data_IF_673949615211
#
_entry.id   IF_673949615211
#
_cell.length_a   1.000
_cell.length_b   1.000
_cell.length_c   1.000
_cell.angle_alpha   90.00
_cell.angle_beta   90.00
_cell.angle_gamma   90.00
#
_symmetry.space_group_name_H-M   'P 1'
#
loop_
_entity.id
_entity.type
_entity.pdbx_description
1 polymer ?
#
# COMPACT_ATOMS: atom_id res chain seq x y z
N UNK A 1 -9.32 13.91 -5.96
CA UNK A 1 -8.48 13.72 -4.79
C UNK A 1 -6.95 14.31 -4.80
N UNK A 2 -6.09 14.98 -3.87
CA UNK A 2 -5.12 14.62 -3.66
C UNK A 2 -4.40 13.88 -3.10
N UNK A 3 -3.51 13.09 -3.19
CA UNK A 3 -3.39 11.46 -3.02
C UNK A 3 -1.83 11.65 -2.58
N UNK A 4 -1.93 11.38 -1.52
CA UNK A 4 -0.23 11.12 -1.30
C UNK A 4 0.42 9.63 -1.30
N UNK A 5 1.78 9.52 -2.07
CA UNK A 5 1.55 8.09 -2.21
C UNK A 5 3.68 8.15 -1.44
N UNK A 6 2.98 7.29 -0.71
CA UNK A 6 4.35 7.01 0.35
C UNK A 6 5.00 5.86 -0.32
N UNK A 7 6.30 5.73 -0.56
CA UNK A 7 6.96 4.40 -1.11
C UNK A 7 6.90 5.04 -2.98
N UNK A 8 6.91 5.73 -3.16
CA UNK A 8 5.98 6.25 -4.27
C UNK A 8 7.58 6.20 -5.85
N UNK A 9 8.48 5.83 -4.73
CA UNK A 9 9.83 5.75 -5.35
C UNK A 9 10.14 4.27 -5.63
N UNK A 10 9.29 3.46 -5.15
CA UNK A 10 9.51 1.77 -5.28
C UNK A 10 8.58 1.28 -6.69
N UNK A 11 8.75 -0.10 -6.73
CA UNK A 11 8.47 -0.86 -7.82
C UNK A 11 7.07 -0.35 -8.48
N UNK A 12 6.21 -0.70 -7.05
CA UNK A 12 4.34 -0.61 -7.00
C UNK A 12 4.33 0.63 -7.24
N UNK A 13 4.79 1.55 -6.22
CA UNK A 13 4.86 3.21 -6.12
C UNK A 13 4.64 4.04 -7.44
N UNK A 14 5.66 3.76 -8.43
CA UNK A 14 6.04 4.11 -9.44
C UNK A 14 4.72 3.73 -10.53
N UNK A 15 4.41 2.42 -10.46
CA UNK A 15 3.19 2.31 -11.35
C UNK A 15 1.63 2.66 -10.87
N UNK A 16 1.67 3.51 -9.51
CA UNK A 16 0.56 4.13 -8.70
C UNK A 16 0.12 5.31 -9.46
N UNK A 17 1.18 5.62 -10.03
CA UNK A 17 1.12 7.42 -9.83
C UNK A 17 1.10 7.52 -11.62
N UNK A 18 0.80 7.35 -12.43
CA UNK A 18 0.34 7.46 -13.51
C UNK A 18 -1.09 6.66 -14.02
N UNK A 19 -1.40 5.93 -12.98
CA UNK A 19 -2.95 5.25 -12.68
C UNK A 19 -4.19 6.21 -12.09
N UNK A 20 -3.17 7.11 -10.86
CA UNK A 20 -3.75 7.87 -10.30
C UNK A 20 -4.22 9.17 -11.59
N UNK A 21 -3.38 9.53 -12.34
CA UNK A 21 -3.73 10.30 -13.29
C UNK A 21 -4.93 10.07 -13.94
N UNK A 22 -4.79 9.28 -14.55
CA UNK A 22 -5.82 8.30 -15.87
C UNK A 22 -6.79 8.72 -14.85
N UNK A 23 -7.20 8.38 -13.52
CA UNK A 23 -8.35 8.42 -12.95
C UNK A 23 -8.78 9.43 -12.72
N UNK A 24 -8.03 10.94 -12.63
CA UNK A 24 -8.40 12.38 -12.44
C UNK A 24 -7.79 12.47 -11.01
N UNK A 25 -7.01 11.73 -10.61
CA UNK A 25 -6.32 12.24 -9.49
C UNK A 25 -5.06 13.40 -9.26
N UNK A 26 -4.59 13.53 -8.16
CA UNK A 26 -3.42 14.63 -8.31
C UNK A 26 -2.46 13.91 -7.29
N UNK A 27 -1.37 13.11 -8.23
CA UNK A 27 -0.51 12.35 -7.54
C UNK A 27 0.43 12.83 -6.60
N UNK A 28 0.83 12.82 -5.40
CA UNK A 28 1.85 13.52 -4.97
C UNK A 28 2.93 12.66 -4.11
N UNK A 29 3.91 12.67 -4.60
CA UNK A 29 4.98 11.45 -4.69
C UNK A 29 5.80 11.73 -2.97
N UNK A 30 5.68 11.10 -2.05
CA UNK A 30 6.46 11.30 -0.76
C UNK A 30 7.58 10.85 -1.26
N UNK A 31 9.05 11.44 -1.45
CA UNK A 31 10.51 11.09 -1.25
C UNK A 31 11.60 11.64 -0.27
N UNK A 32 12.24 10.27 -0.18
CA UNK A 32 13.35 10.65 1.16
C UNK A 32 14.64 11.85 0.60
N UNK A 33 14.75 12.23 -0.87
CA UNK A 33 15.82 13.29 -0.87
C UNK A 33 15.69 13.78 -2.51
N UNK A 34 16.02 15.20 -2.60
CA UNK A 34 15.19 15.95 -3.61
C UNK A 34 16.12 15.38 -5.28
N UNK A 35 17.06 14.59 -5.17
CA UNK A 35 17.48 13.64 -6.33
C UNK A 35 16.00 13.17 -6.96
N UNK A 36 15.23 12.40 -5.90
CA UNK A 36 14.08 11.51 -7.06
C UNK A 36 13.11 12.26 -7.30
N UNK A 37 12.73 14.13 -7.58
CA UNK A 37 12.19 15.00 -7.47
C UNK A 37 12.19 14.81 -8.71
N UNK A 38 12.97 14.55 -10.39
CA UNK A 38 13.36 14.37 -11.69
C UNK A 38 12.34 13.21 -12.15
N UNK A 39 12.62 12.25 -11.59
CA UNK A 39 12.06 11.20 -12.02
C UNK A 39 10.52 10.79 -11.56
N UNK A 40 10.02 11.18 -9.81
CA UNK A 40 8.77 11.71 -10.04
C UNK A 40 7.52 12.67 -11.05
N UNK A 41 8.35 13.83 -11.19
CA UNK A 41 8.00 14.81 -12.20
C UNK A 41 7.65 14.09 -13.36
N UNK A 42 8.96 13.24 -14.11
CA UNK A 42 8.42 12.53 -15.50
C UNK A 42 7.53 11.42 -15.00
N UNK A 43 7.01 11.16 -14.02
CA UNK A 43 5.57 10.23 -13.89
C UNK A 43 4.54 11.05 -13.59
N UNK A 44 4.58 12.38 -13.38
CA UNK A 44 3.11 13.35 -13.77
C UNK A 44 2.81 13.43 -12.25
N UNK A 45 3.73 13.32 -11.03
CA UNK A 45 3.71 13.14 -9.56
C UNK A 45 4.42 14.54 -8.89
N UNK A 46 3.86 15.45 -8.16
CA UNK A 46 4.66 16.36 -7.83
C UNK A 46 4.95 15.23 -5.88
N UNK A 47 6.26 15.81 -6.45
CA UNK A 47 7.28 15.23 -5.16
C UNK A 47 6.98 16.16 -3.82
N UNK A 48 7.05 15.25 -2.78
CA UNK A 48 6.90 16.04 -1.18
C UNK A 48 7.79 15.57 -0.42
N UNK A 49 9.12 16.26 0.14
CA UNK A 49 10.10 15.39 0.89
C UNK A 49 9.40 15.31 2.06
N UNK A 50 9.83 14.06 2.35
CA UNK A 50 9.64 13.14 4.06
C UNK A 50 10.12 12.36 4.29
N UNK A 51 10.20 11.78 5.25
CA UNK A 51 10.75 10.46 5.74
C UNK A 51 9.68 9.90 6.46
N UNK A 52 9.49 8.28 6.52
CA UNK A 52 8.98 7.45 7.65
C UNK A 52 9.75 7.80 9.06
N UNK A 53 10.51 8.16 9.26
CA UNK A 53 11.58 7.89 10.64
C UNK A 53 11.61 9.44 10.70
N UNK A 54 10.99 10.54 10.13
CA UNK A 54 11.10 12.04 10.82
C UNK A 54 9.42 12.50 11.06
N UNK A 55 9.45 13.53 11.02
CA UNK A 55 8.03 14.36 11.27
C UNK A 55 6.96 14.08 9.77
N UNK A 56 5.80 13.79 10.25
CA UNK A 56 5.25 13.30 9.25
C UNK A 56 3.57 14.16 9.36
N UNK A 57 3.39 14.91 10.05
CA UNK A 57 2.29 15.79 9.96
C UNK A 57 2.11 17.25 8.87
N UNK A 58 3.00 17.80 8.37
CA UNK A 58 3.11 18.77 7.46
C UNK A 58 3.64 17.96 6.42
N UNK A 59 3.89 16.72 6.35
CA UNK A 59 4.12 15.95 4.83
C UNK A 59 2.78 15.23 4.14
N UNK A 60 1.99 15.32 5.73
CA UNK A 60 0.12 14.77 5.05
C UNK A 60 -1.06 15.62 4.92
N UNK A 61 -0.34 17.27 5.83
CA UNK A 61 -1.47 17.88 5.42
C UNK A 61 -1.88 18.37 4.02
N UNK A 62 -3.05 18.29 3.86
CA UNK A 62 -3.91 19.33 2.77
C UNK A 62 -3.87 18.00 1.97
N UNK A 63 -3.61 16.61 2.54
CA UNK A 63 -3.92 15.70 1.05
C UNK A 63 -5.62 15.01 1.39
N UNK A 64 -6.01 14.49 0.90
CA UNK A 64 -7.51 13.90 0.77
C UNK A 64 -7.52 12.67 1.46
N UNK A 65 -6.16 11.34 0.43
CA UNK A 65 -5.84 10.28 1.08
C UNK A 65 -4.30 9.96 0.84
N UNK A 66 -4.02 8.83 1.67
CA UNK A 66 -3.10 8.04 1.75
C UNK A 66 -2.59 7.03 1.09
N UNK A 67 -1.64 7.08 0.08
CA UNK A 67 -1.66 5.11 -0.65
C UNK A 67 -0.19 4.77 0.20
N UNK A 68 -0.32 4.02 1.30
CA UNK A 68 1.05 3.47 1.82
C UNK A 68 1.53 1.98 0.79
N UNK A 69 2.54 2.33 -0.30
CA UNK A 69 3.41 1.46 -0.67
C UNK A 69 4.75 1.05 -0.40
N UNK A 70 5.06 1.78 0.73
CA UNK A 70 6.48 1.36 1.51
C UNK A 70 6.68 0.24 2.08
N UNK A 71 7.97 0.30 2.01
CA UNK A 71 8.48 -1.08 2.42
C UNK A 71 10.07 -0.96 2.70
N UNK A 72 10.70 -1.37 3.88
CA UNK A 72 12.16 -1.26 3.78
C UNK A 72 13.17 -2.24 2.78
N UNK A 73 12.29 -2.99 1.90
CA UNK A 73 13.22 -3.80 0.90
C UNK A 73 13.76 -5.02 1.44
N UNK A 74 14.05 -5.73 0.36
CA UNK A 74 14.30 -7.28 0.73
C UNK A 74 15.38 -6.86 1.48
N UNK A 75 16.64 -5.77 0.71
CA UNK A 75 18.39 -5.89 0.89
C UNK A 75 18.64 -5.43 2.35
N UNK A 76 17.29 -5.06 3.46
CA UNK A 76 17.34 -4.28 4.48
C UNK A 76 17.66 -5.31 6.00
N UNK A 77 18.13 -4.83 7.29
CA UNK A 77 17.39 -6.44 8.03
C UNK A 77 16.29 -5.77 8.75
N UNK A 78 16.32 -6.74 9.57
CA UNK A 78 14.65 -6.73 10.64
C UNK A 78 14.31 -5.45 11.29
N UNK A 79 15.94 -4.93 11.87
CA UNK A 79 15.34 -3.62 12.17
C UNK A 79 15.24 -2.41 11.91
N UNK A 80 15.23 -2.32 10.25
CA UNK A 80 15.08 -1.79 9.45
C UNK A 80 13.52 -1.85 9.04
N UNK A 81 12.94 -3.41 8.77
CA UNK A 81 11.37 -3.22 8.79
C UNK A 81 10.52 -2.95 10.02
N UNK A 82 11.35 -2.76 11.08
CA UNK A 82 10.65 -2.02 12.47
C UNK A 82 10.41 -0.89 12.09
N UNK A 83 11.32 -0.45 11.83
CA UNK A 83 11.22 1.30 11.40
C UNK A 83 10.74 1.92 10.21
N UNK A 84 10.31 1.09 9.50
CA UNK A 84 9.85 1.85 8.16
C UNK A 84 8.36 1.01 8.12
N UNK A 85 8.38 -0.41 8.05
CA UNK A 85 6.83 -1.06 7.47
C UNK A 85 5.95 -1.07 9.07
N UNK A 86 6.48 -0.67 9.98
CA UNK A 86 5.69 -1.11 11.39
C UNK A 86 5.58 0.51 12.05
N UNK A 87 6.63 1.21 12.85
CA UNK A 87 6.58 2.53 13.73
C UNK A 87 6.37 3.37 12.25
N UNK A 88 7.10 3.14 10.94
CA UNK A 88 6.83 4.57 10.12
C UNK A 88 4.98 5.00 9.57
N UNK A 89 4.90 3.35 9.42
CA UNK A 89 3.19 3.28 8.78
C UNK A 89 2.75 3.96 10.26
N UNK A 90 2.54 3.53 11.43
CA UNK A 90 1.85 3.75 12.28
C UNK A 90 2.03 5.40 12.70
N UNK A 91 3.66 6.14 12.77
CA UNK A 91 3.15 7.29 12.89
C UNK A 91 2.69 8.21 11.82
N UNK A 92 2.55 7.52 10.57
CA UNK A 92 1.72 8.26 9.42
C UNK A 92 0.47 7.88 9.45
N UNK A 93 0.01 7.12 9.82
CA UNK A 93 -1.32 6.64 10.47
C UNK A 93 -2.03 7.99 11.42
N UNK A 94 -0.94 8.25 12.30
CA UNK A 94 -1.20 9.42 13.57
C UNK A 94 -1.15 10.35 13.08
N UNK A 95 -0.30 11.02 12.42
CA UNK A 95 -0.32 12.05 11.02
C UNK A 95 -1.68 12.07 10.21
N UNK A 96 -1.90 11.19 9.84
CA UNK A 96 -3.31 11.30 8.97
C UNK A 96 -4.68 11.44 9.86
N UNK A 97 -4.77 11.08 11.28
CA UNK A 97 -5.50 11.30 11.78
C UNK A 97 -5.14 12.71 12.34
N UNK A 98 -4.39 13.40 12.74
CA UNK A 98 -3.98 14.44 13.54
C UNK A 98 -4.24 15.67 12.38
N UNK A 99 -4.33 15.23 11.25
CA UNK A 99 -4.42 16.35 9.94
C UNK A 99 -5.87 16.36 9.09
N UNK A 100 -6.70 15.05 9.41
CA UNK A 100 -7.94 14.82 9.06
C UNK A 100 -7.98 14.15 7.52
N UNK A 101 -6.66 13.39 7.57
CA UNK A 101 -6.95 13.11 5.88
C UNK A 101 -7.07 11.85 6.22
N UNK A 102 -8.71 11.18 6.27
CA UNK A 102 -9.35 10.29 6.94
C UNK A 102 -9.14 8.76 5.54
N UNK A 103 -9.10 9.03 4.46
CA UNK A 103 -8.85 7.97 3.30
C UNK A 103 -7.34 7.02 3.62
N UNK A 104 -7.34 5.91 3.92
CA UNK A 104 -5.65 5.51 4.19
C UNK A 104 -5.90 3.95 3.61
N UNK A 105 -4.88 3.76 2.28
CA UNK A 105 -5.25 2.68 1.08
C UNK A 105 -3.57 1.46 2.13
N UNK A 106 -3.37 0.88 2.86
CA UNK A 106 -2.40 0.01 3.03
C UNK A 106 -2.39 -1.18 2.07
N UNK A 107 -1.27 -1.16 1.31
CA UNK A 107 -0.25 -1.76 0.86
C UNK A 107 0.62 -3.11 1.74
N UNK A 108 -0.41 -4.21 2.25
CA UNK A 108 -0.06 -5.37 3.01
C UNK A 108 0.47 -6.70 2.79
N UNK A 109 0.44 -7.70 3.47
CA UNK A 109 0.56 -8.93 2.29
C UNK A 109 -0.28 -9.98 3.10
N UNK A 110 -0.45 -10.87 2.27
CA UNK A 110 -0.66 -12.38 2.64
C UNK A 110 -0.21 -13.05 4.12
N UNK A 111 -0.72 -13.65 4.56
CA UNK A 111 -0.59 -14.35 6.00
C UNK A 111 -0.35 -13.18 7.07
N UNK A 112 -0.29 -11.81 7.04
CA UNK A 112 -0.69 -10.78 8.15
C UNK A 112 -1.60 -11.24 9.20
N UNK A 113 -2.89 -12.16 9.01
CA UNK A 113 -4.04 -12.80 9.44
C UNK A 113 -3.96 -13.89 10.20
N UNK A 114 -2.72 -14.68 9.99
CA UNK A 114 -2.15 -16.44 10.59
C UNK A 114 -0.75 -16.20 9.92
N UNK A 115 0.33 -16.00 10.99
CA UNK A 115 1.44 -15.51 10.86
C UNK A 115 2.03 -16.53 11.19
N UNK A 116 1.41 -18.29 12.06
CA UNK A 116 1.88 -19.50 12.22
C UNK A 116 2.09 -19.88 10.84
N UNK A 117 1.38 -19.46 9.80
CA UNK A 117 1.04 -19.97 8.07
C UNK A 117 2.72 -19.48 7.37
N UNK A 118 3.42 -18.04 8.44
CA UNK A 118 4.62 -17.59 7.42
C UNK A 118 5.61 -18.18 7.29
N UNK A 119 6.29 -17.79 6.46
CA UNK A 119 7.73 -18.47 5.70
C UNK A 119 8.70 -17.80 7.17
N UNK A 120 9.54 -18.70 7.62
CA UNK A 120 10.73 -18.60 8.58
C UNK A 120 11.39 -17.60 8.44
N UNK A 121 11.67 -16.91 6.33
CA UNK A 121 12.61 -15.71 6.34
C UNK A 121 12.02 -14.45 6.19
N UNK A 122 10.56 -14.55 6.14
CA UNK A 122 9.44 -14.03 5.57
C UNK A 122 8.54 -13.16 7.30
N UNK A 123 8.66 -13.96 8.24
CA UNK A 123 8.19 -13.75 9.45
C UNK A 123 8.35 -12.64 9.92
N UNK A 124 9.36 -12.22 10.30
CA UNK A 124 9.85 -10.71 10.98
C UNK A 124 8.80 -9.78 10.12
N UNK A 125 9.22 -9.50 8.94
CA UNK A 125 8.21 -8.88 8.01
C UNK A 125 6.67 -8.89 7.66
N UNK A 126 6.60 -9.89 8.14
CA UNK A 126 4.97 -10.16 8.00
C UNK A 126 4.20 -9.62 9.80
N UNK A 127 5.11 -9.73 10.83
CA UNK A 127 4.76 -9.69 12.15
C UNK A 127 5.03 -7.64 11.88
N UNK A 128 5.68 -7.18 11.53
CA UNK A 128 5.97 -5.89 11.63
C UNK A 128 4.92 -5.38 10.38
N UNK A 129 3.97 -5.84 9.65
CA UNK A 129 3.11 -5.98 8.58
C UNK A 129 1.79 -5.91 9.53
N UNK A 130 1.62 -7.19 10.30
CA UNK A 130 -0.03 -7.34 11.06
C UNK A 130 0.00 -6.29 12.10
N UNK A 131 1.66 -6.14 12.80
CA UNK A 131 0.98 -4.96 13.72
C UNK A 131 0.66 -3.97 13.16
N UNK A 132 0.99 -3.30 12.54
CA UNK A 132 0.56 -2.40 11.30
C UNK A 132 -1.04 -2.13 11.04
N UNK A 133 -0.91 -3.74 10.49
CA UNK A 133 -2.70 -3.45 9.91
C UNK A 133 -3.81 -3.59 10.88
N UNK A 134 -2.94 -4.13 12.35
CA UNK A 134 -4.13 -4.25 13.80
C UNK A 134 -4.21 -2.64 13.92
N UNK A 135 -3.15 -1.85 14.16
CA UNK A 135 -3.68 -0.43 14.05
C UNK A 135 -4.31 0.45 13.66
N UNK A 136 -3.65 0.07 12.03
CA UNK A 136 -4.63 0.61 11.30
C UNK A 136 -6.20 0.37 11.15
N UNK A 137 -6.59 -0.77 11.74
CA UNK A 137 -8.36 -1.09 11.68
C UNK A 137 -8.60 -1.30 12.66
N UNK A 138 -7.69 -0.53 13.86
CA UNK A 138 -7.80 -0.07 15.48
C UNK A 138 -8.38 2.07 15.18
N UNK A 139 -7.98 2.44 14.25
CA UNK A 139 -8.28 3.90 14.07
C UNK A 139 -9.56 4.46 13.69
N UNK A 140 -9.60 5.72 13.89
CA UNK A 140 -10.61 6.33 12.96
C UNK A 140 -10.71 6.49 11.78
N UNK A 141 -9.51 6.24 10.94
CA UNK A 141 -9.58 6.20 9.19
C UNK A 141 -10.10 5.12 8.45
N UNK A 142 -10.65 6.29 7.39
CA UNK A 142 -11.75 5.10 6.13
C UNK A 142 -10.59 4.28 6.11
N UNK A 143 -10.51 3.38 5.70
CA UNK A 143 -9.05 2.28 5.67
C UNK A 143 -8.96 1.52 4.97
N UNK A 144 -8.47 0.85 3.71
CA UNK A 144 -8.15 -0.17 3.24
C UNK A 144 -7.32 -1.11 3.38
N UNK A 145 -7.16 -2.35 3.67
CA UNK A 145 -6.21 -2.99 3.78
C UNK A 145 -6.14 -4.17 2.36
N UNK A 146 -4.48 -3.79 1.55
CA UNK A 146 -4.72 -4.91 0.08
C UNK A 146 -3.27 -5.77 0.73
N UNK A 147 -4.03 -7.17 0.72
CA UNK A 147 -2.70 -8.26 0.79
C UNK A 147 -2.40 -9.04 -0.12
N UNK A 148 -1.56 -8.39 -1.10
CA UNK A 148 -1.42 -9.29 -2.26
C UNK A 148 -0.46 -10.70 -1.31
N UNK A 149 -0.46 -11.66 -2.28
CA UNK A 149 0.30 -12.82 -2.58
C UNK A 149 2.19 -12.20 -3.27
N UNK A 150 2.75 -12.61 -3.76
CA UNK A 150 3.76 -12.79 -3.98
C UNK A 150 3.80 -11.66 -4.80
N UNK A 151 4.97 -10.10 -4.97
CA UNK A 151 4.33 -9.13 -6.33
C UNK A 151 5.65 -9.91 -7.28
N UNK A 152 4.95 -10.01 -8.57
CA UNK A 152 5.52 -10.30 -10.00
C UNK A 152 5.97 -8.93 -10.44
N UNK A 153 6.80 -9.24 -11.17
CA UNK A 153 7.25 -7.99 -12.62
C UNK A 153 6.42 -8.27 -13.80
N UNK A 154 5.36 -9.50 -13.58
CA UNK A 154 5.08 -9.79 -14.53
C UNK A 154 3.67 -8.62 -15.27
N UNK A 155 3.37 -8.74 -16.98
CA UNK A 155 2.59 -7.60 -17.03
C UNK A 155 0.97 -7.68 -15.69
N UNK A 156 0.55 -6.74 -15.96
CA UNK A 156 -1.13 -6.58 -15.48
C UNK A 156 -2.00 -7.12 -16.86
N UNK A 157 -3.13 -8.35 -15.88
CA UNK A 157 -4.03 -9.20 -16.37
C UNK A 157 -5.05 -8.54 -16.40
N UNK A 158 -5.66 -7.96 -15.34
CA UNK A 158 -7.14 -6.97 -14.79
C UNK A 158 -7.62 -7.77 -14.17
N UNK A 159 -6.94 -9.32 -14.10
CA UNK A 159 -8.04 -10.19 -13.70
C UNK A 159 -7.34 -10.61 -11.91
N UNK A 160 -8.03 -10.94 -10.96
CA UNK A 160 -7.79 -11.21 -9.55
C UNK A 160 -8.89 -12.35 -9.04
N UNK A 161 -8.57 -12.41 -7.85
CA UNK A 161 -9.05 -13.51 -7.05
C UNK A 161 -9.23 -12.77 -5.36
N UNK A 162 -10.10 -12.30 -4.49
CA UNK A 162 -10.20 -11.84 -3.64
C UNK A 162 -10.64 -13.32 -2.52
N UNK A 163 -10.38 -12.85 -1.03
CA UNK A 163 -11.02 -13.24 0.06
C UNK A 163 -10.27 -13.14 1.34
N UNK A 164 -10.91 -13.32 2.22
CA UNK A 164 -10.49 -13.10 3.69
C UNK A 164 -9.31 -13.65 4.18
N UNK A 165 -9.39 -14.98 3.80
CA UNK A 165 -8.30 -16.02 3.52
C UNK A 165 -8.00 -16.93 2.61
N UNK A 166 -7.10 -16.40 1.91
CA UNK A 166 -6.97 -17.38 0.14
C UNK A 166 -6.17 -18.58 0.76
N UNK A 167 -5.67 -18.93 1.87
CA UNK A 167 -4.27 -19.70 1.74
C UNK A 167 -3.17 -19.17 1.36
N UNK A 168 -2.30 -19.47 2.51
CA UNK A 168 -0.89 -19.39 1.83
C UNK A 168 -0.23 -20.39 0.95
N UNK A 169 -0.48 -20.13 -0.66
CA UNK A 169 0.43 -21.00 -1.81
C UNK A 169 1.42 -20.38 -1.84
N UNK A 170 2.72 -21.30 -0.86
CA UNK A 170 3.95 -21.30 -1.01
C UNK A 170 4.59 -21.31 -2.38
N UNK A 171 3.85 -21.79 -3.68
CA UNK A 171 4.13 -22.09 -5.18
C UNK A 171 3.74 -22.16 -5.43
N UNK A 172 2.88 -20.72 -5.46
CA UNK A 172 2.57 -20.01 -6.62
C UNK A 172 1.15 -18.99 -6.60
N UNK A 173 1.29 -18.49 -5.39
CA UNK A 173 0.05 -17.36 -4.76
C UNK A 173 1.12 -15.79 -5.36
N UNK A 174 1.15 -15.83 -6.82
CA UNK A 174 1.35 -14.46 -7.19
C UNK A 174 0.65 -13.77 -7.96
N UNK A 175 0.69 -12.11 -7.61
CA UNK A 175 0.04 -11.56 -8.77
C UNK A 175 1.03 -10.15 -8.71
N UNK A 176 0.48 -9.37 -10.47
CA UNK A 176 1.66 -8.86 -10.38
C UNK A 176 1.53 -7.26 -10.10
N UNK A 177 2.46 -6.76 -9.66
CA UNK A 177 2.57 -5.33 -9.44
C UNK A 177 2.13 -4.49 -9.92
N UNK A 178 1.69 -4.31 -11.51
CA UNK A 178 0.79 -3.88 -12.05
C UNK A 178 -1.04 -4.10 -11.80
N UNK A 179 -1.26 -5.16 -11.08
CA UNK A 179 -2.69 -5.37 -10.88
C UNK A 179 -2.49 -4.90 -9.91
N UNK A 180 -1.54 -4.98 -8.57
CA UNK A 180 -1.54 -4.30 -7.50
C UNK A 180 -1.86 -3.34 -7.54
N UNK A 181 -0.97 -2.53 -8.72
CA UNK A 181 -1.12 -0.84 -8.12
C UNK A 181 -2.57 -0.42 -8.71
N UNK A 182 -3.52 -1.43 -9.67
CA UNK A 182 -4.60 -1.18 -10.32
C UNK A 182 -5.63 -1.49 -8.84
N UNK A 183 -5.50 -2.20 -8.07
CA UNK A 183 -6.45 -2.54 -7.10
C UNK A 183 -6.64 -1.55 -6.18
N UNK A 184 -5.08 -0.67 -6.37
CA UNK A 184 -5.03 0.20 -4.88
C UNK A 184 -5.82 1.36 -5.33
N UNK A 185 -5.19 1.72 -6.34
CA UNK A 185 -6.21 3.13 -6.75
C UNK A 185 -7.67 2.73 -6.96
N UNK A 186 -8.15 1.45 -7.28
CA UNK A 186 -9.33 1.31 -7.47
C UNK A 186 -10.21 1.57 -6.45
N UNK A 187 -9.53 1.38 -5.18
CA UNK A 187 -9.77 1.15 -3.68
C UNK A 187 -10.44 2.86 -3.27
N UNK A 188 -9.43 3.71 -4.03
CA UNK A 188 -10.27 5.30 -3.50
C UNK A 188 -11.19 5.88 -3.95
N UNK A 189 -11.96 5.58 -4.94
CA UNK A 189 -13.32 5.92 -5.47
C UNK A 189 -14.44 4.63 -5.12
N UNK A 190 -14.18 3.53 -3.86
CA UNK A 190 -15.05 2.83 -3.82
C UNK A 190 -15.28 2.85 -2.16
N UNK A 191 -16.53 3.15 -1.78
CA UNK A 191 -17.32 3.11 -0.08
C UNK A 191 -17.10 1.98 0.56
N UNK A 192 -17.64 1.13 -0.68
CA UNK A 192 -17.82 -0.42 0.03
C UNK A 192 -16.45 -1.19 -0.02
N UNK A 193 -14.79 -0.53 0.24
CA UNK A 193 -14.26 -1.03 0.65
C UNK A 193 -13.57 -0.41 2.02
N UNK A 194 -14.19 0.90 2.44
CA UNK A 194 -13.59 1.22 3.74
C UNK A 194 -13.97 0.23 4.69
N UNK A 195 -12.92 0.56 5.45
CA UNK A 195 -13.07 -1.22 6.49
C UNK A 195 -12.40 -2.54 6.09
N UNK A 196 -12.73 -2.77 4.88
CA UNK A 196 -12.45 -4.53 4.03
C UNK A 196 -10.64 -4.30 4.45
N UNK A 197 -10.23 -5.43 4.63
CA UNK A 197 -9.04 -6.17 5.09
C UNK A 197 -9.21 -7.26 3.82
N UNK A 198 -8.58 -7.35 2.79
CA UNK A 198 -8.63 -8.51 1.90
C UNK A 198 -7.38 -9.00 1.62
N UNK A 199 -7.35 -10.27 1.10
CA UNK A 199 -5.93 -11.38 0.41
C UNK A 199 -6.34 -10.88 -1.08
N UNK A 200 -5.20 -11.00 -1.75
CA UNK A 200 -5.77 -10.87 -3.51
C UNK A 200 -4.32 -12.14 -3.94
N UNK A 201 -4.86 -12.42 -5.09
CA UNK A 201 -4.04 -13.26 -6.09
C UNK A 201 -4.70 -12.37 -7.30
N UNK A 202 -3.61 -13.01 -8.67
CA UNK A 202 -3.89 -13.20 -9.71
C UNK A 202 -5.10 -14.39 -9.54
N UNK A 203 -6.21 -14.48 -10.96
CA UNK A 203 -7.06 -15.18 -11.01
C UNK A 203 -7.77 -14.91 -11.89
N UNK A 204 -9.52 -15.11 -12.38
CA UNK A 204 -9.93 -15.00 -13.35
C UNK A 204 -11.41 -13.86 -13.79
N UNK A 205 -11.44 -13.02 -12.19
CA UNK A 205 -12.23 -12.12 -11.88
C UNK A 205 -11.90 -11.09 -12.11
N UNK A 206 -12.54 -9.85 -12.87
CA UNK A 206 -12.30 -8.52 -13.30
C UNK A 206 -11.96 -7.88 -11.85
N UNK A 207 -10.90 -6.82 -11.85
CA UNK A 207 -10.80 -6.64 -10.81
C UNK A 207 -12.08 -5.34 -9.87
N UNK A 208 -12.56 -5.07 -11.35
CA UNK A 208 -14.30 -3.65 -10.70
C UNK A 208 -15.27 -4.88 -10.17
N UNK A 209 -14.96 -6.42 -10.64
CA UNK A 209 -15.97 -7.17 -10.04
C UNK A 209 -16.04 -7.73 -8.94
N UNK A 210 -14.71 -7.84 -8.69
CA UNK A 210 -13.87 -8.66 -7.32
C UNK A 210 -13.79 -7.13 -6.45
N UNK A 211 -13.65 -6.58 -6.44
CA UNK A 211 -13.91 -5.22 -5.63
C UNK A 211 -15.53 -5.34 -5.05
N UNK A 212 -16.15 -5.03 -6.15
CA UNK A 212 -17.21 -5.10 -5.49
C UNK A 212 -18.64 -5.68 -4.99
N UNK A 213 -18.01 -6.89 -4.80
CA UNK A 213 -17.93 -8.01 -4.36
C UNK A 213 -17.86 -7.99 -2.52
N UNK A 214 -17.03 -7.06 -2.34
CA UNK A 214 -16.23 -6.64 -0.90
C UNK A 214 -17.06 -6.03 -0.28
#
# INVERSE_FOLDING_TARGET
MDVLVVGANGKTGRLILPLLLETGHRPRAMIRSETQSADMLALGAEPVLGDLEGPLEDVVRGHDAVLFAAGSGSKTGPEKTIDVDQKGAIALMEACVAENCQRFIMLSGMATGALERAPEKLHHYLVSKAIADTHLAASTLDYTIVKPGFLSDDAGTGLIRTGDDLGLVIDGGRISREDTARVIVACLDRPNTIGAAFEMLAGDTPIETALAAL
#
